data_IF_243202531298
#
_entry.id   IF_243202531298
#
_cell.length_a   1.000
_cell.length_b   1.000
_cell.length_c   1.000
_cell.angle_alpha   90.00
_cell.angle_beta   90.00
_cell.angle_gamma   90.00
#
_symmetry.space_group_name_H-M   'P 1'
#
loop_
_entity.id
_entity.type
_entity.pdbx_description
1 polymer ?
#
# COMPACT_ATOMS: atom_id res chain seq x y z
N UNK A 1 17.18 -19.78 -21.66
CA UNK A 1 17.99 -18.80 -21.17
C UNK A 1 18.38 -19.20 -19.41
N UNK A 2 20.07 -18.77 -19.82
CA UNK A 2 20.56 -19.25 -18.10
C UNK A 2 20.00 -18.71 -16.97
N UNK A 3 19.83 -19.22 -15.79
CA UNK A 3 20.14 -18.57 -14.59
C UNK A 3 20.01 -16.53 -14.47
N UNK A 4 21.52 -17.22 -14.71
CA UNK A 4 22.22 -15.95 -14.80
C UNK A 4 21.23 -14.31 -15.96
N UNK A 5 21.05 -14.84 -17.13
CA UNK A 5 20.08 -14.21 -17.91
C UNK A 5 18.74 -13.76 -17.77
N UNK A 6 18.57 -14.57 -17.14
CA UNK A 6 16.87 -14.32 -16.03
C UNK A 6 17.11 -13.11 -14.88
N UNK A 7 17.95 -13.64 -14.45
CA UNK A 7 18.46 -12.15 -13.29
C UNK A 7 19.01 -10.98 -13.40
N UNK A 8 19.88 -11.09 -14.99
CA UNK A 8 19.73 -9.82 -15.36
C UNK A 8 18.82 -9.01 -16.48
N UNK A 9 17.83 -10.33 -17.14
CA UNK A 9 16.89 -9.15 -16.99
C UNK A 9 15.86 -9.17 -16.01
N UNK A 10 15.66 -9.74 -15.06
CA UNK A 10 14.92 -8.75 -13.73
C UNK A 10 15.51 -7.65 -13.18
N UNK A 11 16.69 -7.45 -13.27
CA UNK A 11 17.38 -6.27 -12.95
C UNK A 11 17.49 -5.08 -13.90
N UNK A 12 17.11 -5.16 -15.02
CA UNK A 12 16.78 -4.32 -16.11
C UNK A 12 15.32 -3.60 -15.97
N UNK A 13 14.83 -4.88 -15.53
CA UNK A 13 13.49 -4.56 -15.23
C UNK A 13 12.74 -3.75 -14.34
N UNK A 14 13.57 -4.19 -13.76
CA UNK A 14 13.28 -3.47 -11.81
C UNK A 14 13.52 -1.95 -12.23
N UNK A 15 15.14 -1.99 -12.57
CA UNK A 15 15.70 -0.33 -12.67
C UNK A 15 14.29 0.36 -13.88
N UNK A 16 14.01 0.24 -14.68
CA UNK A 16 12.98 0.52 -15.64
C UNK A 16 12.09 0.92 -15.03
N UNK A 17 11.37 0.05 -13.75
CA UNK A 17 10.21 0.34 -13.27
C UNK A 17 10.07 1.04 -11.83
N UNK A 18 11.75 0.91 -11.19
CA UNK A 18 12.10 1.73 -10.09
C UNK A 18 11.98 3.45 -10.70
N UNK A 19 12.65 3.98 -11.25
CA UNK A 19 12.89 5.37 -12.39
C UNK A 19 11.00 5.57 -12.79
N UNK A 20 9.99 4.44 -12.49
CA UNK A 20 8.71 5.48 -12.69
C UNK A 20 7.81 5.37 -11.44
N UNK A 21 8.55 4.61 -10.34
CA UNK A 21 7.69 4.38 -8.96
C UNK A 21 7.30 5.37 -8.43
N UNK A 22 6.24 5.49 -8.02
CA UNK A 22 5.18 6.37 -7.09
C UNK A 22 4.86 5.60 -5.85
N UNK A 23 4.23 6.72 -5.52
CA UNK A 23 3.81 6.28 -3.94
C UNK A 23 2.59 5.35 -4.08
N UNK A 24 1.65 5.48 -5.51
CA UNK A 24 0.69 4.22 -5.50
C UNK A 24 1.43 2.56 -6.15
N UNK A 25 2.25 2.77 -6.02
CA UNK A 25 2.76 1.22 -6.22
C UNK A 25 3.54 1.22 -4.86
N UNK A 26 2.61 0.02 -4.63
CA UNK A 26 3.22 -0.84 -3.09
C UNK A 26 4.42 -0.77 -2.39
N UNK A 27 4.70 -1.82 -3.16
CA UNK A 27 6.79 -1.98 -3.19
C UNK A 27 7.07 -0.44 -2.88
N UNK A 28 6.88 0.27 -3.73
CA UNK A 28 7.74 2.09 -3.52
C UNK A 28 7.07 2.53 -2.37
N UNK A 29 6.39 2.75 -2.58
CA UNK A 29 5.17 2.80 -0.94
C UNK A 29 5.74 2.46 0.43
N UNK A 30 5.41 1.48 0.82
CA UNK A 30 6.35 0.83 1.91
C UNK A 30 7.29 1.20 2.33
N UNK A 31 8.30 1.22 1.62
CA UNK A 31 10.13 1.11 1.69
C UNK A 31 10.03 3.24 2.07
N UNK A 32 9.06 4.03 1.64
CA UNK A 32 9.14 5.65 1.32
C UNK A 32 8.56 5.97 2.26
N UNK A 33 7.19 5.24 2.72
CA UNK A 33 6.43 5.29 4.17
C UNK A 33 6.41 4.66 5.26
N UNK A 34 7.77 4.06 5.17
CA UNK A 34 8.29 3.73 6.58
C UNK A 34 9.44 4.27 7.15
N UNK A 35 9.63 4.78 6.39
CA UNK A 35 10.67 6.02 6.73
C UNK A 35 10.30 7.30 7.70
N UNK A 36 10.50 7.15 8.77
CA UNK A 36 10.10 8.33 10.28
C UNK A 36 9.59 9.49 9.41
N UNK A 37 10.81 10.13 9.35
CA UNK A 37 11.23 11.44 8.49
C UNK A 37 10.10 11.70 7.41
N UNK A 38 9.66 10.87 6.52
CA UNK A 38 9.09 10.75 5.56
C UNK A 38 7.69 10.58 5.77
N UNK A 39 7.27 9.93 7.23
CA UNK A 39 5.72 9.70 7.46
C UNK A 39 5.24 10.57 7.94
N UNK A 40 6.52 11.43 9.13
CA UNK A 40 6.20 12.56 9.95
C UNK A 40 6.21 13.83 8.73
N UNK A 41 6.58 14.16 7.79
CA UNK A 41 6.63 15.55 7.25
C UNK A 41 5.14 14.93 5.92
N UNK A 42 4.91 13.86 5.78
CA UNK A 42 3.81 13.43 4.97
C UNK A 42 2.15 13.91 6.03
N UNK A 43 2.55 13.54 7.41
CA UNK A 43 1.63 13.59 8.38
C UNK A 43 1.26 15.05 8.65
N UNK A 44 2.19 15.76 8.80
CA UNK A 44 2.15 17.32 9.03
C UNK A 44 1.60 18.28 7.64
N UNK A 45 1.85 17.75 6.58
CA UNK A 45 1.10 18.44 5.89
C UNK A 45 -0.04 18.23 5.02
N UNK A 46 -0.71 16.57 5.54
CA UNK A 46 -2.13 16.50 5.57
C UNK A 46 -2.56 17.11 6.22
N UNK A 47 -2.18 16.59 7.27
CA UNK A 47 -2.99 16.97 8.55
C UNK A 47 -3.00 18.92 9.32
N UNK A 48 -2.36 19.06 8.39
CA UNK A 48 -2.09 20.70 8.47
C UNK A 48 -1.41 20.73 10.49
N UNK A 49 -0.63 20.32 11.13
CA UNK A 49 -0.23 20.03 11.98
C UNK A 49 1.49 19.87 12.23
N UNK A 50 2.28 21.34 12.49
CA UNK A 50 3.33 21.24 12.48
C UNK A 50 3.73 20.41 13.81
N UNK A 51 3.30 20.17 14.70
CA UNK A 51 3.91 19.61 15.72
C UNK A 51 4.03 17.86 15.90
N UNK A 52 3.32 17.34 15.31
CA UNK A 52 3.79 16.01 15.09
C UNK A 52 5.00 15.50 15.07
N UNK A 53 5.33 14.84 15.82
CA UNK A 53 6.57 13.87 15.76
C UNK A 53 6.29 12.53 15.73
N UNK A 54 6.47 12.01 14.96
CA UNK A 54 6.49 10.42 14.86
C UNK A 54 7.47 9.46 15.21
N UNK A 55 7.15 8.94 16.15
CA UNK A 55 7.82 7.92 17.38
C UNK A 55 8.17 6.90 16.38
N UNK A 56 6.93 5.81 15.97
CA UNK A 56 7.42 4.58 15.33
C UNK A 56 6.33 4.79 14.07
N UNK A 57 6.63 4.26 12.42
CA UNK A 57 5.98 4.30 12.15
C UNK A 57 6.30 2.79 10.80
N UNK A 58 5.13 1.85 10.83
CA UNK A 58 5.41 0.65 10.00
C UNK A 58 4.57 0.58 8.81
N UNK A 59 4.82 -0.49 7.54
CA UNK A 59 4.04 -0.35 6.69
C UNK A 59 3.49 -2.00 6.74
N UNK A 60 2.58 -2.05 6.04
CA UNK A 60 1.71 -3.97 5.72
C UNK A 60 1.37 -4.25 7.26
N UNK A 61 0.73 -3.40 8.21
CA UNK A 61 0.75 -4.26 9.22
C UNK A 61 -0.50 -4.94 9.34
N UNK A 62 -0.22 -6.22 9.91
CA UNK A 62 -1.52 -7.21 9.60
C UNK A 62 -2.32 -7.75 10.90
N UNK A 63 -3.22 -7.11 10.74
CA UNK A 63 -4.65 -7.18 12.34
C UNK A 63 -5.04 -8.46 11.94
N UNK A 64 -4.63 -9.56 12.25
CA UNK A 64 -4.95 -10.67 12.44
C UNK A 64 -6.43 -10.85 13.51
N UNK A 65 -7.47 -11.85 12.68
CA UNK A 65 -8.57 -11.72 13.93
C UNK A 65 -9.01 -12.84 14.37
N UNK A 66 -9.25 -13.80 15.31
CA UNK A 66 -9.41 -15.19 15.60
C UNK A 66 -10.88 -15.48 14.95
N UNK A 67 -11.82 -14.33 14.40
CA UNK A 67 -13.23 -14.71 14.15
C UNK A 67 -13.49 -13.12 13.36
N UNK A 68 -13.67 -13.18 11.86
CA UNK A 68 -13.80 -11.97 11.09
C UNK A 68 -12.33 -12.10 9.84
N UNK A 69 -12.71 -10.56 9.18
CA UNK A 69 -11.96 -10.76 8.10
C UNK A 69 -10.68 -9.79 8.55
N UNK A 70 -9.22 -10.29 8.66
CA UNK A 70 -7.95 -10.03 8.67
C UNK A 70 -8.11 -8.34 7.85
N UNK A 71 -7.28 -7.63 8.51
CA UNK A 71 -7.29 -6.20 7.74
C UNK A 71 -5.47 -5.93 7.66
N UNK A 72 -5.25 -5.69 6.55
CA UNK A 72 -3.69 -5.45 6.37
C UNK A 72 -3.80 -3.54 5.94
N UNK A 73 -3.04 -2.86 6.97
CA UNK A 73 -2.74 -1.82 7.05
C UNK A 73 -1.52 -1.48 6.62
N UNK A 74 -1.78 -0.44 5.22
CA UNK A 74 -0.64 0.16 4.46
C UNK A 74 0.34 1.18 5.50
N UNK A 75 -0.42 2.31 5.91
CA UNK A 75 0.88 2.52 7.14
C UNK A 75 0.09 3.01 8.48
N UNK A 76 0.79 2.47 9.36
CA UNK A 76 0.77 2.92 10.88
C UNK A 76 1.50 3.60 11.56
N UNK A 77 1.40 4.29 12.07
CA UNK A 77 2.36 5.75 12.48
C UNK A 77 1.99 5.57 14.36
N UNK A 78 2.50 5.99 15.15
CA UNK A 78 2.13 6.43 16.12
C UNK A 78 2.78 7.85 16.69
N UNK A 79 2.44 9.00 17.42
CA UNK A 79 3.41 10.26 17.59
C UNK A 79 3.72 10.09 19.32
N UNK A 80 4.42 11.10 19.58
CA UNK A 80 4.64 11.42 21.04
C UNK A 80 3.74 11.59 21.73
N UNK A 81 2.29 11.86 21.26
CA UNK A 81 1.39 12.25 22.44
C UNK A 81 0.82 10.67 22.10
N UNK A 82 0.81 9.53 21.46
CA UNK A 82 0.31 8.68 21.59
C UNK A 82 -0.98 8.41 20.28
N UNK A 83 -1.08 9.21 19.78
CA UNK A 83 -2.36 9.56 18.46
C UNK A 83 -1.46 8.84 17.50
N UNK A 84 -2.80 7.64 16.84
CA UNK A 84 -2.44 6.59 15.83
C UNK A 84 -3.37 7.67 14.42
N UNK A 85 -2.30 7.23 13.83
CA UNK A 85 -2.64 7.41 12.20
C UNK A 85 -2.54 6.35 11.27
N UNK A 86 -3.58 5.55 10.48
CA UNK A 86 -3.26 4.95 9.47
C UNK A 86 -3.19 5.75 8.02
N UNK A 87 -2.51 5.55 7.72
CA UNK A 87 -2.13 5.95 6.17
C UNK A 87 -2.65 4.81 5.23
N UNK A 88 -4.00 5.23 3.93
CA UNK A 88 -4.33 3.75 3.28
C UNK A 88 -3.92 4.85 1.95
N UNK A 89 -3.66 4.02 0.77
CA UNK A 89 -3.17 4.28 -0.14
C UNK A 89 -3.69 3.69 -1.38
N UNK A 90 -4.93 4.20 -2.33
CA UNK A 90 -5.28 3.42 -3.05
C UNK A 90 -5.34 3.99 -4.72
N UNK A 91 -4.94 3.11 -5.11
CA UNK A 91 -4.80 3.28 -7.18
C UNK A 91 -5.94 3.29 -7.43
N UNK A 92 -6.63 2.46 -7.35
CA UNK A 92 -8.44 2.35 -8.32
C UNK A 92 -9.46 2.83 -7.29
N UNK A 93 -10.29 3.70 -8.35
CA UNK A 93 -11.69 3.77 -7.04
C UNK A 93 -12.23 2.45 -6.67
N UNK A 94 -12.44 2.12 -5.63
CA UNK A 94 -12.94 1.05 -4.83
C UNK A 94 -14.72 1.15 -4.43
N UNK A 95 -15.24 0.47 -4.19
CA UNK A 95 -16.65 0.35 -3.86
C UNK A 95 -16.55 0.34 -2.34
N UNK A 96 -17.42 1.08 -1.51
CA UNK A 96 -17.81 0.95 -0.07
C UNK A 96 -16.63 1.54 0.73
N UNK A 97 -15.84 2.50 0.26
CA UNK A 97 -14.70 2.95 1.01
C UNK A 97 -14.93 3.71 2.23
N UNK A 98 -16.28 4.17 2.20
CA UNK A 98 -16.86 4.30 4.00
C UNK A 98 -16.77 3.16 4.72
N UNK A 99 -17.77 2.50 4.16
CA UNK A 99 -17.15 1.34 5.04
C UNK A 99 -15.83 0.34 5.53
N UNK A 100 -14.99 0.29 4.61
CA UNK A 100 -13.50 0.31 5.12
C UNK A 100 -13.21 0.96 5.88
N UNK A 101 -13.03 2.63 5.83
CA UNK A 101 -12.45 3.61 7.01
C UNK A 101 -13.19 3.28 7.94
N UNK A 102 -14.39 2.96 8.51
CA UNK A 102 -14.66 2.59 9.16
C UNK A 102 -14.25 1.08 9.69
N UNK A 103 -14.14 0.59 9.46
CA UNK A 103 -13.38 -1.30 9.40
C UNK A 103 -12.13 -0.69 9.89
N UNK A 104 -11.10 0.02 9.33
CA UNK A 104 -10.05 0.15 9.81
C UNK A 104 -10.07 1.23 11.27
N UNK A 105 -10.70 1.98 11.44
CA UNK A 105 -11.05 2.72 12.76
C UNK A 105 -11.36 1.29 13.91
N UNK A 106 -11.99 0.40 13.73
CA UNK A 106 -12.62 -0.67 14.25
C UNK A 106 -11.57 -1.37 14.08
N UNK A 107 -10.56 -2.10 13.68
CA UNK A 107 -9.28 -2.70 13.55
C UNK A 107 -8.75 -2.33 14.76
N UNK A 108 -7.88 -0.71 14.77
CA UNK A 108 -7.27 -0.23 15.29
C UNK A 108 -7.60 0.03 16.54
N UNK A 109 -8.69 -0.16 17.06
CA UNK A 109 -8.83 0.48 18.47
C UNK A 109 -8.87 -1.32 19.04
N UNK A 110 -9.84 -2.11 18.02
CA UNK A 110 -9.50 -3.72 18.70
C UNK A 110 -8.21 -3.91 19.06
N UNK A 111 -7.13 -3.55 18.37
CA UNK A 111 -5.80 -4.04 18.56
C UNK A 111 -5.39 -3.03 20.04
N UNK A 112 -5.41 -1.81 20.31
CA UNK A 112 -5.36 -1.45 21.43
C UNK A 112 -5.63 -1.54 22.15
N UNK A 113 -7.13 -1.59 22.50
CA UNK A 113 -7.70 -2.03 23.79
C UNK A 113 -7.70 -3.41 23.89
N UNK A 114 -6.72 -3.70 25.15
CA UNK A 114 -6.67 -4.86 25.88
C UNK A 114 -7.26 -5.20 26.83
N UNK A 115 -7.61 -6.63 26.95
CA UNK A 115 -8.47 -6.63 28.27
C UNK A 115 -8.18 -6.36 29.76
N UNK A 116 -8.69 -5.71 30.19
CA UNK A 116 -8.36 -4.98 31.04
C UNK A 116 -8.20 -2.95 31.56
N UNK A 117 -8.10 -2.94 30.02
CA UNK A 117 -8.12 -1.70 29.45
C UNK A 117 -9.30 -0.58 29.77
N UNK A 118 -9.97 0.00 29.90
CA UNK A 118 -10.60 1.00 29.80
C UNK A 118 -11.04 1.59 28.63
N UNK A 119 -12.53 2.02 28.30
CA UNK A 119 -12.25 3.39 26.86
C UNK A 119 -11.98 3.97 26.60
N UNK A 120 -12.23 4.91 27.62
CA UNK A 120 -11.66 6.05 28.27
C UNK A 120 -9.62 6.09 27.82
N UNK A 121 -8.81 4.79 27.77
CA UNK A 121 -7.47 5.04 27.45
C UNK A 121 -7.38 4.94 25.93
N UNK A 122 -8.28 4.46 24.89
CA UNK A 122 -8.14 4.45 23.69
C UNK A 122 -8.03 5.98 23.20
N UNK A 123 -6.69 5.92 22.30
CA UNK A 123 -6.19 7.22 21.96
C UNK A 123 -6.88 7.99 20.90
N UNK A 124 -6.51 8.70 20.21
CA UNK A 124 -7.00 9.26 18.99
C UNK A 124 -6.27 8.93 18.23
N UNK A 125 -7.60 8.49 17.06
CA UNK A 125 -7.17 7.45 15.65
C UNK A 125 -7.42 8.58 14.49
N UNK A 126 -6.37 8.56 13.68
CA UNK A 126 -6.54 9.34 12.16
C UNK A 126 -6.44 8.13 11.28
N UNK A 127 -7.71 7.88 10.22
CA UNK A 127 -7.47 6.88 9.04
C UNK A 127 -7.49 8.25 7.84
N UNK A 128 -6.73 8.19 7.30
CA UNK A 128 -6.49 9.48 6.38
C UNK A 128 -6.29 7.96 4.87
N UNK A 129 -7.07 8.26 3.82
CA UNK A 129 -7.61 7.63 2.88
C UNK A 129 -7.03 8.61 1.48
N UNK A 130 -5.82 8.08 1.06
CA UNK A 130 -4.98 8.63 -0.32
C UNK A 130 -5.53 7.77 -1.79
N UNK A 131 -6.24 8.30 -2.29
CA UNK A 131 -6.83 8.08 -3.54
C UNK A 131 -6.05 8.54 -5.01
N UNK A 132 -6.05 8.39 -5.84
CA UNK A 132 -5.11 8.39 -7.02
C UNK A 132 -6.23 9.28 -7.75
N UNK A 133 -8.20 9.16 -6.93
CA UNK A 133 -8.95 9.56 -8.02
C UNK A 133 -10.10 10.48 -6.82
N UNK A 134 -10.69 11.21 -7.07
CA UNK A 134 -11.63 12.06 -6.44
C UNK A 134 -13.07 10.93 -6.40
N UNK A 135 -12.76 9.92 -5.32
CA UNK A 135 -13.97 9.56 -5.10
C UNK A 135 -15.18 9.78 -4.59
N UNK A 136 -15.24 10.94 -4.03
CA UNK A 136 -16.32 11.81 -4.32
C UNK A 136 -17.16 12.66 -5.02
N UNK A 137 -16.33 12.71 -5.99
CA UNK A 137 -16.80 13.61 -7.09
C UNK A 137 -17.24 15.38 -7.07
N UNK A 138 -16.72 15.61 -5.67
CA UNK A 138 -17.06 16.86 -5.54
C UNK A 138 -16.15 18.22 -5.66
N UNK A 139 -15.18 17.82 -6.53
CA UNK A 139 -14.05 18.65 -6.77
C UNK A 139 -13.02 19.67 -6.34
N UNK A 140 -13.14 18.74 -4.78
CA UNK A 140 -11.84 18.97 -3.34
C UNK A 140 -10.98 18.38 -3.56
N UNK A 141 -9.39 18.26 -3.39
CA UNK A 141 -8.35 17.74 -2.92
C UNK A 141 -8.27 17.51 -1.50
N UNK A 142 -9.37 17.63 -0.73
CA UNK A 142 -9.43 17.14 0.83
C UNK A 142 -10.63 17.06 1.08
N UNK A 143 -11.44 15.86 1.97
CA UNK A 143 -12.46 15.91 2.50
C UNK A 143 -12.33 15.68 3.76
N UNK A 144 -12.91 16.43 5.00
CA UNK A 144 -12.87 15.75 6.46
C UNK A 144 -14.34 15.06 6.86
N UNK A 145 -14.41 14.56 7.27
CA UNK A 145 -15.27 13.66 8.03
C UNK A 145 -15.58 14.25 9.31
N UNK A 146 -16.86 14.90 9.19
CA UNK A 146 -17.27 15.32 10.80
C UNK A 146 -18.35 14.27 11.05
N UNK A 147 -18.39 14.16 12.45
CA UNK A 147 -19.86 13.75 13.58
C UNK A 147 -20.44 14.82 14.24
N UNK A 148 -21.75 14.77 13.85
CA UNK A 148 -22.60 15.53 15.33
C UNK A 148 -23.58 14.66 15.39
N UNK A 149 -23.40 15.24 17.13
CA UNK A 149 -24.86 15.01 17.82
C UNK A 149 -25.87 16.11 18.14
N UNK A 150 -27.26 15.73 17.02
CA UNK A 150 -28.49 16.34 16.79
C UNK A 150 -29.41 16.19 17.83
N UNK A 151 -29.95 17.43 18.54
CA UNK A 151 -31.09 16.94 19.94
C UNK A 151 -31.66 18.56 19.25
N UNK A 152 -33.53 18.40 19.70
CA UNK A 152 -34.04 19.49 19.68
C UNK A 152 -33.57 20.97 18.36
N UNK A 153 -33.40 20.45 17.33
CA UNK A 153 -33.01 21.00 16.16
C UNK A 153 -31.76 22.03 16.25
N UNK A 154 -30.92 21.50 17.42
CA UNK A 154 -29.41 21.93 17.55
C UNK A 154 -28.53 20.92 17.03
N UNK A 155 -27.28 21.04 17.06
CA UNK A 155 -26.27 19.95 16.54
C UNK A 155 -24.77 20.66 17.20
N UNK A 156 -24.23 19.65 17.57
CA UNK A 156 -22.82 19.61 18.53
C UNK A 156 -21.94 19.07 18.29
N UNK A 157 -20.67 19.33 17.72
CA UNK A 157 -19.93 17.88 17.41
C UNK A 157 -19.87 17.24 18.09
N UNK A 158 -19.43 15.83 17.87
CA UNK A 158 -19.76 14.26 18.10
C UNK A 158 -18.16 14.25 18.62
N UNK A 159 -16.90 14.46 19.29
CA UNK A 159 -15.66 13.97 19.69
C UNK A 159 -15.62 12.74 19.81
N UNK A 160 -15.68 11.46 19.55
CA UNK A 160 -15.45 10.11 19.93
C UNK A 160 -13.43 9.91 19.48
N UNK A 161 -12.91 10.82 19.25
CA UNK A 161 -11.33 10.58 18.84
C UNK A 161 -11.01 10.16 17.17
N UNK A 162 -12.34 10.26 16.93
CA UNK A 162 -11.70 8.89 15.54
C UNK A 162 -12.18 9.93 14.44
N UNK A 163 -10.76 10.60 13.63
CA UNK A 163 -10.83 11.25 13.02
C UNK A 163 -10.62 10.55 11.16
N UNK A 164 -11.43 11.19 10.21
CA UNK A 164 -11.26 10.63 8.88
C UNK A 164 -11.08 11.78 8.06
N UNK A 165 -9.77 11.35 7.40
CA UNK A 165 -9.65 12.50 5.73
C UNK A 165 -9.59 11.33 4.94
N UNK A 166 -10.40 12.03 3.30
CA UNK A 166 -9.97 11.54 2.35
C UNK A 166 -9.02 12.84 1.67
N UNK A 167 -8.01 12.60 0.58
CA UNK A 167 -7.18 13.28 0.55
C UNK A 167 -7.33 12.36 -1.14
N UNK A 168 -7.58 12.98 -2.19
CA UNK A 168 -7.08 12.33 -3.81
C UNK A 168 -6.22 13.38 -4.73
N UNK A 169 -5.14 12.43 -5.14
CA UNK A 169 -4.67 13.14 -6.21
C UNK A 169 -5.14 13.53 -7.79
N UNK A 170 -6.55 13.66 -7.61
CA UNK A 170 -6.89 14.21 -9.36
C UNK A 170 -7.05 15.57 -9.02
N UNK A 171 -7.64 16.23 -8.27
CA UNK A 171 -8.41 17.52 -7.63
C UNK A 171 -6.86 18.91 -7.41
N UNK A 172 -6.57 19.34 -8.52
CA UNK A 172 -6.38 20.67 -8.01
C UNK A 172 -6.27 21.41 -7.69
N UNK A 173 -6.81 21.55 -6.37
CA UNK A 173 -7.82 22.85 -5.46
C UNK A 173 -6.57 23.73 -5.19
N UNK A 174 -7.08 24.94 -5.36
CA UNK A 174 -6.14 26.23 -5.27
C UNK A 174 -6.17 26.53 -3.55
N UNK A 175 -7.31 26.05 -3.09
CA UNK A 175 -7.16 26.58 -1.55
C UNK A 175 -6.76 25.51 -0.66
N UNK A 176 -6.37 24.24 -1.31
CA UNK A 176 -5.57 23.22 -0.55
C UNK A 176 -4.19 22.98 -1.79
N UNK A 177 -4.02 24.19 -1.62
CA UNK A 177 -2.30 24.17 -2.56
C UNK A 177 -1.03 22.99 -2.17
N UNK A 178 -0.68 23.51 -0.47
CA UNK A 178 0.13 22.56 -0.03
C UNK A 178 -0.08 20.69 -0.30
N UNK A 179 -1.15 20.19 0.21
CA UNK A 179 -2.03 18.81 -0.28
C UNK A 179 -2.13 18.56 -1.74
N UNK A 180 -2.20 19.84 -2.59
CA UNK A 180 -1.85 19.63 -4.11
C UNK A 180 -1.00 19.02 -4.54
N UNK A 181 0.07 19.92 -4.54
CA UNK A 181 1.34 19.89 -4.60
C UNK A 181 2.07 18.41 -4.36
N UNK A 182 1.64 18.36 -2.90
CA UNK A 182 2.39 16.75 -2.22
C UNK A 182 1.86 15.56 -3.38
N UNK A 183 -0.14 15.63 -3.46
CA UNK A 183 -0.21 14.75 -4.20
C UNK A 183 -0.15 15.00 -5.67
N UNK A 184 0.20 15.86 -6.45
CA UNK A 184 1.04 15.62 -7.46
C UNK A 184 2.52 15.20 -7.39
N UNK A 185 3.43 15.29 -6.42
CA UNK A 185 4.34 14.54 -6.16
C UNK A 185 4.29 13.38 -5.86
N UNK A 186 3.11 12.89 -5.25
CA UNK A 186 2.32 11.48 -5.12
C UNK A 186 2.78 10.37 -6.21
N UNK A 187 2.52 11.08 -7.38
CA UNK A 187 2.09 10.39 -8.73
C UNK A 187 3.54 10.58 -9.35
N UNK A 188 4.37 11.18 -9.00
CA UNK A 188 5.76 11.51 -10.01
C UNK A 188 6.58 10.70 -9.10
N UNK A 189 6.65 11.26 -7.99
CA UNK A 189 8.09 11.02 -7.10
C UNK A 189 9.56 11.65 -7.84
N UNK A 190 9.42 12.39 -8.34
CA UNK A 190 10.82 13.03 -9.04
C UNK A 190 12.02 12.85 -8.37
N UNK A 191 12.67 12.34 -8.21
CA UNK A 191 14.20 12.38 -7.86
C UNK A 191 15.17 13.71 -8.15
N UNK A 192 14.56 14.99 -8.82
CA UNK A 192 15.47 16.06 -9.28
C UNK A 192 14.26 16.96 -8.84
N UNK A 193 13.38 16.43 -8.19
CA UNK A 193 12.35 17.37 -7.03
C UNK A 193 12.77 17.63 -6.02
N UNK A 194 12.91 18.99 -5.54
CA UNK A 194 13.72 19.30 -4.08
C UNK A 194 12.70 19.80 -3.02
N UNK A 195 11.53 20.33 -3.21
CA UNK A 195 10.69 20.74 -2.66
C UNK A 195 9.59 20.10 -1.39
N UNK A 196 9.70 18.91 -1.58
CA UNK A 196 9.02 18.23 -0.31
C UNK A 196 10.01 17.79 1.02
N UNK A 197 11.21 18.27 0.92
CA UNK A 197 11.94 17.93 2.02
C UNK A 197 12.42 16.89 2.16
N UNK A 198 11.81 15.88 3.76
CA UNK A 198 12.70 14.46 3.71
C UNK A 198 11.95 13.55 3.14
N UNK A 199 10.84 13.65 1.93
CA UNK A 199 10.56 12.95 0.61
C UNK A 199 11.07 12.84 -0.34
N UNK A 200 11.32 14.33 -0.32
CA UNK A 200 12.29 14.36 -2.12
C UNK A 200 13.23 13.61 -1.87
N UNK A 201 14.15 14.06 -0.47
CA UNK A 201 15.74 13.26 -0.34
C UNK A 201 15.71 11.84 -0.20
N UNK A 202 14.22 11.57 0.50
CA UNK A 202 14.97 9.67 0.31
C UNK A 202 14.28 9.69 -0.71
N UNK A 203 13.23 9.62 -1.56
CA UNK A 203 12.48 9.67 -2.75
C UNK A 203 14.50 9.33 -3.90
N UNK A 204 14.95 10.71 -3.90
CA UNK A 204 16.31 10.94 -4.52
C UNK A 204 17.34 9.88 -3.99
N UNK A 205 17.74 9.30 -2.83
CA UNK A 205 18.22 8.38 -2.41
C UNK A 205 17.99 6.76 -2.93
N UNK A 206 16.74 6.67 -2.75
CA UNK A 206 15.86 5.66 -3.32
C UNK A 206 16.32 4.92 -4.63
N UNK A 207 16.25 5.95 -5.53
CA UNK A 207 15.93 6.17 -6.82
C UNK A 207 17.46 6.31 -7.40
N UNK A 208 18.74 6.76 -7.34
CA UNK A 208 19.29 7.01 -7.36
C UNK A 208 20.82 6.86 -6.93
N UNK A 209 21.12 6.46 -5.40
CA UNK A 209 21.91 5.91 -4.75
C UNK A 209 21.73 4.91 -4.82
N UNK A 210 23.23 4.52 -4.93
CA UNK A 210 23.51 2.28 -5.08
C UNK A 210 22.58 1.82 -4.39
N UNK A 211 22.82 1.93 -2.59
CA UNK A 211 22.38 1.40 -1.69
C UNK A 211 21.04 1.58 -1.46
N UNK A 212 20.82 2.88 -2.00
CA UNK A 212 19.11 2.90 -1.87
C UNK A 212 18.44 2.09 -3.44
N UNK A 213 18.99 1.97 -4.02
CA UNK A 213 18.93 1.08 -5.27
C UNK A 213 18.46 -0.65 -4.97
N UNK A 214 19.73 -0.70 -4.18
CA UNK A 214 19.59 -2.22 -3.52
C UNK A 214 18.40 -2.71 -2.42
N UNK A 215 18.43 -1.94 -1.81
CA UNK A 215 16.73 -1.51 -0.91
C UNK A 215 15.56 -1.97 -1.56
N UNK A 216 15.27 -0.85 -2.53
CA UNK A 216 14.13 -0.78 -3.63
C UNK A 216 14.17 -2.29 -4.44
N UNK A 217 15.68 -2.66 -4.12
CA UNK A 217 15.23 -3.95 -5.43
C UNK A 217 15.12 -5.21 -4.42
N UNK A 218 15.53 -5.43 -3.26
CA UNK A 218 15.37 -6.26 -2.46
C UNK A 218 13.38 -6.20 -1.61
N UNK A 219 13.04 -4.92 -2.03
CA UNK A 219 11.59 -5.10 -1.66
C UNK A 219 10.73 -5.16 -3.25
N UNK A 220 11.39 -5.34 -4.28
CA UNK A 220 10.66 -5.68 -5.38
C UNK A 220 10.80 -7.11 -5.42
N UNK A 221 12.00 -7.91 -5.29
CA UNK A 221 12.00 -9.44 -5.46
C UNK A 221 10.96 -9.77 -4.23
N UNK A 222 10.89 -8.94 -2.89
CA UNK A 222 9.90 -9.41 -1.96
C UNK A 222 8.42 -9.70 -2.78
N UNK A 223 7.72 -8.47 -3.17
CA UNK A 223 6.61 -8.36 -3.89
C UNK A 223 6.44 -9.19 -4.88
N UNK A 224 7.42 -9.74 -5.99
CA UNK A 224 6.92 -10.69 -6.91
C UNK A 224 7.95 -11.77 -7.03
N UNK A 225 8.00 -12.24 -5.27
CA UNK A 225 8.85 -13.41 -5.08
C UNK A 225 7.44 -14.57 -5.24
N UNK A 226 6.35 -14.38 -5.16
CA UNK A 226 5.09 -15.60 -5.36
C UNK A 226 4.86 -15.27 -6.76
N UNK A 227 5.06 -14.45 -7.60
CA UNK A 227 4.49 -14.03 -9.03
C UNK A 227 6.21 -15.02 -9.44
N UNK A 228 7.47 -14.57 -9.44
CA UNK A 228 8.50 -15.55 -9.84
C UNK A 228 8.38 -17.11 -9.46
N UNK A 229 8.25 -17.37 -8.40
CA UNK A 229 8.02 -19.01 -8.11
C UNK A 229 6.78 -18.98 -8.65
N UNK A 230 5.23 -18.89 -8.84
CA UNK A 230 4.24 -19.38 -9.81
C UNK A 230 4.90 -19.47 -11.27
N UNK A 231 5.50 -18.42 -11.70
CA UNK A 231 6.35 -18.55 -13.05
C UNK A 231 7.39 -19.41 -13.00
N UNK A 232 7.97 -19.85 -12.16
CA UNK A 232 9.30 -20.94 -12.39
C UNK A 232 8.39 -22.42 -12.10
N UNK A 233 7.39 -22.79 -11.02
CA UNK A 233 6.93 -23.48 -11.11
C UNK A 233 5.80 -24.02 -12.60
N UNK A 234 5.64 -22.79 -12.93
CA UNK A 234 5.14 -22.76 -14.53
C UNK A 234 6.08 -23.27 -15.59
N UNK A 235 7.31 -22.99 -15.79
CA UNK A 235 7.89 -23.28 -16.38
C UNK A 235 8.62 -24.99 -16.41
N UNK A 236 8.67 -24.86 -15.16
CA UNK A 236 8.90 -26.59 -14.74
C UNK A 236 7.60 -27.36 -14.91
N UNK A 237 6.17 -27.32 -14.94
CA UNK A 237 5.20 -27.83 -15.18
C UNK A 237 5.45 -28.48 -16.92
N UNK A 238 5.54 -26.52 -17.67
CA UNK A 238 5.76 -26.95 -19.08
C UNK A 238 7.09 -27.96 -19.73
N UNK A 239 7.97 -28.45 -18.72
CA UNK A 239 8.79 -28.76 -19.29
C UNK A 239 9.09 -30.22 -18.96
N UNK A 240 8.05 -31.00 -17.65
CA UNK A 240 7.65 -31.95 -17.73
C UNK A 240 6.65 -31.92 -18.68
N UNK A 241 5.90 -31.62 -19.12
CA UNK A 241 4.80 -32.05 -20.25
C UNK A 241 5.66 -32.20 -21.60
N UNK A 242 6.45 -31.57 -21.25
CA UNK A 242 7.24 -31.78 -23.11
C UNK A 242 8.67 -32.36 -23.35
N UNK A 243 9.41 -32.98 -22.26
CA UNK A 243 10.18 -33.95 -21.84
C UNK A 243 9.28 -35.19 -21.65
N UNK A 244 8.63 -35.32 -21.01
CA UNK A 244 7.89 -37.09 -20.43
C UNK A 244 6.83 -37.06 -21.07
N UNK A 245 6.32 -36.03 -22.14
CA UNK A 245 5.08 -36.32 -23.16
C UNK A 245 3.64 -36.75 -22.16
N UNK A 246 3.48 -36.09 -20.98
CA UNK A 246 2.30 -36.50 -20.00
C UNK A 246 1.38 -34.70 -19.84
N UNK A 247 0.35 -35.51 -19.34
CA UNK A 247 -1.08 -34.20 -19.39
C UNK A 247 -0.44 -33.50 -18.59
N UNK A 248 -1.63 -32.35 -18.79
CA UNK A 248 -1.69 -31.19 -17.39
C UNK A 248 -1.08 -31.09 -16.08
N UNK A 249 -2.80 -32.17 -15.73
CA UNK A 249 -2.52 -32.98 -14.77
C UNK A 249 -1.83 -33.48 -13.86
N UNK A 250 -1.21 -34.60 -14.96
CA UNK A 250 0.21 -35.64 -14.60
C UNK A 250 0.82 -34.75 -14.19
N UNK A 251 1.28 -33.99 -15.04
CA UNK A 251 2.57 -32.50 -14.29
C UNK A 251 2.64 -32.12 -12.98
N UNK A 252 0.91 -31.53 -12.87
CA UNK A 252 0.98 -30.69 -11.87
C UNK A 252 1.05 -32.21 -10.55
N UNK A 253 0.71 -32.87 -10.53
CA UNK A 253 1.00 -34.50 -9.53
C UNK A 253 1.76 -34.56 -9.40
N UNK A 254 2.93 -34.59 -10.13
CA UNK A 254 4.43 -34.68 -9.87
C UNK A 254 5.27 -33.70 -9.06
N UNK A 255 4.69 -32.17 -9.38
CA UNK A 255 5.01 -31.65 -8.74
C UNK A 255 4.56 -31.02 -7.48
N UNK A 256 3.60 -31.50 -7.30
CA UNK A 256 2.54 -32.03 -5.75
C UNK A 256 2.34 -30.31 -5.57
N UNK A 257 1.92 -29.76 -6.53
CA UNK A 257 1.13 -28.70 -6.78
C UNK A 257 -0.44 -28.88 -6.25
N UNK A 258 -0.79 -27.92 -5.08
CA UNK A 258 -2.41 -27.98 -4.32
C UNK A 258 -3.34 -27.63 -5.61
N UNK A 259 -4.77 -28.31 -5.57
CA UNK A 259 -5.49 -28.31 -6.38
C UNK A 259 -6.26 -27.04 -6.88
N UNK A 260 -5.74 -25.92 -5.38
CA UNK A 260 -6.47 -24.42 -5.55
C UNK A 260 -5.64 -23.99 -6.53
N UNK A 261 -4.64 -24.47 -6.70
CA UNK A 261 -3.53 -23.66 -7.74
C UNK A 261 -3.67 -23.77 -9.12
N UNK A 262 -4.49 -24.95 -9.07
CA UNK A 262 -4.30 -26.07 -10.59
C UNK A 262 -4.75 -24.62 -11.39
N UNK A 263 -6.16 -23.68 -11.71
CA UNK A 263 -6.57 -23.14 -12.33
C UNK A 263 -5.63 -21.73 -12.88
N UNK A 264 -4.83 -21.29 -11.57
CA UNK A 264 -3.47 -20.55 -11.94
C UNK A 264 -2.57 -21.34 -13.02
N UNK A 265 -2.21 -22.01 -12.80
CA UNK A 265 -1.09 -22.53 -13.29
C UNK A 265 -1.57 -23.50 -14.97
N UNK A 266 -2.90 -22.98 -15.39
CA UNK A 266 -3.99 -23.28 -16.32
C UNK A 266 -3.50 -22.09 -16.89
N UNK A 267 -4.07 -21.15 -16.20
CA UNK A 267 -4.31 -19.81 -17.30
C UNK A 267 -2.50 -19.27 -17.57
N UNK A 268 -1.35 -19.30 -16.12
CA UNK A 268 0.07 -19.36 -17.14
C UNK A 268 0.68 -20.07 -18.26
N UNK A 269 0.03 -21.54 -18.09
CA UNK A 269 0.17 -22.05 -19.35
C UNK A 269 0.21 -22.02 -20.63
N UNK A 270 -1.19 -21.77 -20.73
CA UNK A 270 -1.74 -20.81 -21.81
C UNK A 270 -1.10 -19.55 -22.23
N UNK A 271 -0.69 -18.83 -21.50
CA UNK A 271 -0.48 -17.36 -21.61
C UNK A 271 1.19 -17.54 -22.05
N UNK A 272 2.10 -18.15 -21.50
CA UNK A 272 3.43 -18.10 -22.02
C UNK A 272 4.01 -19.39 -22.68
N UNK A 273 2.88 -20.54 -23.03
CA UNK A 273 3.12 -21.97 -23.20
C UNK A 273 2.16 -22.58 -24.55
N UNK A 274 1.78 -21.52 -25.28
CA UNK A 274 0.30 -21.58 -26.05
C UNK A 274 -0.08 -23.52 -26.41
N UNK A 275 1.88 -23.36 -26.89
CA UNK A 275 1.77 -24.76 -28.21
C UNK A 275 1.82 -26.08 -26.68
N UNK A 276 2.10 -25.81 -25.84
CA UNK A 276 2.10 -26.95 -24.35
C UNK A 276 0.70 -27.40 -24.33
N UNK A 277 -0.12 -26.53 -23.86
CA UNK A 277 -1.67 -26.83 -23.86
C UNK A 277 -2.71 -27.29 -25.06
N UNK A 278 -2.01 -27.12 -26.02
CA UNK A 278 -2.96 -27.92 -27.02
C UNK A 278 -3.14 -29.36 -26.85
#
# INVERSE_FOLDING_TARGET
MSIVENILSLRERFTAKLQKANIFDNFFMRVVLENKEVCQYVLRKLLKKPDIIVLDCKTEVQISKLFGKDSRLDVLATDKTGKIFNIEIQKAKEDAHELRVRYYHSAVDSEIIRKGKEYSDLPPVYVIYVSKTDIWEKGSAVYMVEKSLKYHGKADIYDDKQYTLYVNAEVKDNSEQDISALMEYFKICNPDDDTHGALSEYVRYLKTDKKGNDIMYDEFEREFEGDIRKRTKADDIAKIMLDFKVSFERALKTLDIPEEEHDDYAELLRYFYPNVMQ
#
